data_IF_469301770216
#
_entry.id   IF_469301770216
#
_cell.length_a   1.000
_cell.length_b   1.000
_cell.length_c   1.000
_cell.angle_alpha   90.00
_cell.angle_beta   90.00
_cell.angle_gamma   90.00
#
_symmetry.space_group_name_H-M   'P 1'
#
loop_
_entity.id
_entity.type
_entity.pdbx_description
1 polymer ?
#
# COMPACT_ATOMS: atom_id res chain seq x y z
N UNK A 1 -6.85 -5.90 -2.06
CA UNK A 1 -8.17 -5.81 -3.05
C UNK A 1 -7.56 -5.51 -4.67
N UNK A 2 -7.35 -4.27 -4.57
CA UNK A 2 -7.12 -2.83 -5.78
C UNK A 2 -5.48 -3.87 -6.31
N UNK A 3 -4.67 -3.73 -5.98
CA UNK A 3 -3.28 -3.96 -6.19
C UNK A 3 -2.90 -5.29 -6.66
N UNK A 4 -3.45 -6.36 -6.76
CA UNK A 4 -3.78 -7.40 -7.42
C UNK A 4 -4.35 -7.94 -8.48
N UNK A 5 -5.64 -6.98 -8.82
CA UNK A 5 -6.31 -6.91 -9.70
C UNK A 5 -5.42 -6.31 -10.79
N UNK A 6 -4.79 -4.82 -10.37
CA UNK A 6 -3.86 -4.49 -11.54
C UNK A 6 -2.64 -5.16 -11.70
N UNK A 7 -1.74 -5.83 -11.10
CA UNK A 7 -0.93 -7.22 -11.34
C UNK A 7 -1.60 -7.70 -12.41
N UNK A 8 -2.37 -8.62 -12.36
CA UNK A 8 -3.07 -9.35 -13.25
C UNK A 8 -3.69 -8.45 -14.79
N UNK A 9 -3.69 -7.43 -14.73
CA UNK A 9 -4.39 -6.90 -15.61
C UNK A 9 -3.21 -6.36 -16.23
N UNK A 10 -2.59 -6.23 -15.87
CA UNK A 10 -0.40 -5.55 -16.49
C UNK A 10 0.23 -6.66 -16.81
N UNK A 11 -0.57 -8.23 -16.45
CA UNK A 11 0.34 -9.53 -17.15
C UNK A 11 -0.27 -9.81 -18.31
N UNK A 12 -1.57 -9.54 -18.19
CA UNK A 12 -2.80 -9.87 -19.43
C UNK A 12 -2.24 -8.79 -20.50
N UNK A 13 -1.92 -7.92 -20.41
CA UNK A 13 -1.65 -6.61 -21.31
C UNK A 13 -0.44 -7.00 -21.78
N UNK A 14 0.75 -6.95 -21.27
CA UNK A 14 1.93 -7.09 -21.49
C UNK A 14 2.52 -8.70 -22.21
N UNK A 15 1.61 -9.96 -21.84
CA UNK A 15 1.69 -10.92 -22.26
C UNK A 15 1.05 -11.59 -23.48
N UNK A 16 -0.20 -10.98 -23.52
CA UNK A 16 -1.06 -11.52 -24.76
C UNK A 16 -0.92 -10.11 -25.76
N UNK A 17 0.31 -10.35 -26.56
CA UNK A 17 0.51 -9.25 -27.65
C UNK A 17 -0.60 -9.78 -28.69
N UNK A 18 -0.68 -8.18 -29.31
CA UNK A 18 -1.76 -8.25 -30.87
C UNK A 18 -2.58 -7.43 -30.71
N UNK A 19 -2.29 -6.54 -31.98
CA UNK A 19 -3.31 -5.61 -32.34
C UNK A 19 -4.42 -5.74 -32.85
N UNK A 20 -4.50 -7.17 -33.28
CA UNK A 20 -6.02 -8.00 -34.02
C UNK A 20 -7.03 -7.62 -33.17
N UNK A 21 -8.21 -7.46 -33.69
CA UNK A 21 -9.82 -6.98 -32.30
C UNK A 21 -9.94 -8.71 -32.03
N UNK A 22 -9.21 -9.62 -32.59
CA UNK A 22 -9.86 -10.84 -32.14
C UNK A 22 -8.91 -11.01 -30.83
N UNK A 23 -7.38 -10.92 -30.55
CA UNK A 23 -6.83 -10.95 -29.25
C UNK A 23 -7.19 -9.45 -28.67
N UNK A 24 -7.75 -8.48 -29.20
CA UNK A 24 -8.38 -7.19 -28.01
C UNK A 24 -9.44 -7.41 -27.53
N UNK A 25 -10.38 -8.64 -28.11
CA UNK A 25 -11.60 -9.44 -27.34
C UNK A 25 -11.19 -10.20 -26.50
N UNK A 26 -9.84 -11.15 -26.66
CA UNK A 26 -9.47 -12.02 -25.90
C UNK A 26 -9.11 -11.04 -24.51
N UNK A 27 -8.12 -9.89 -24.60
CA UNK A 27 -7.90 -9.31 -23.14
C UNK A 27 -8.79 -8.71 -22.26
N UNK A 28 -9.57 -8.14 -23.15
CA UNK A 28 -11.03 -7.73 -22.67
C UNK A 28 -11.94 -8.33 -21.67
N UNK A 29 -12.34 -9.89 -22.83
CA UNK A 29 -12.99 -10.65 -22.12
C UNK A 29 -12.42 -11.30 -20.51
N UNK A 30 -11.05 -11.78 -20.69
CA UNK A 30 -10.25 -12.29 -19.41
C UNK A 30 -10.54 -11.14 -18.19
N UNK A 31 -10.23 -9.60 -18.52
CA UNK A 31 -10.82 -8.67 -17.70
C UNK A 31 -12.75 -8.75 -16.98
N UNK A 32 -13.19 -8.73 -18.12
CA UNK A 32 -14.28 -8.42 -17.84
C UNK A 32 -15.13 -9.91 -16.72
N UNK A 33 -14.30 -11.10 -17.18
CA UNK A 33 -14.75 -12.08 -16.59
C UNK A 33 -13.69 -12.21 -14.99
N UNK A 34 -13.11 -11.34 -14.37
CA UNK A 34 -12.44 -11.41 -13.42
C UNK A 34 -13.31 -10.59 -12.43
N UNK A 35 -13.54 -9.10 -13.16
CA UNK A 35 -14.44 -8.20 -12.26
C UNK A 35 -15.79 -8.82 -12.11
N UNK A 36 -16.36 -9.57 -13.20
CA UNK A 36 -17.49 -10.42 -13.11
C UNK A 36 -17.84 -11.31 -11.86
N UNK A 37 -16.22 -12.17 -11.50
CA UNK A 37 -15.92 -12.98 -10.38
C UNK A 37 -15.89 -12.59 -9.02
N UNK A 38 -15.16 -10.62 -9.19
CA UNK A 38 -15.32 -9.83 -8.50
C UNK A 38 -16.65 -9.80 -8.10
N UNK A 39 -17.20 -8.97 -8.43
CA UNK A 39 -18.65 -8.27 -8.56
C UNK A 39 -19.82 -9.62 -7.46
N UNK A 40 -19.67 -10.69 -8.38
CA UNK A 40 -20.36 -12.33 -7.99
C UNK A 40 -19.75 -12.89 -6.60
N UNK A 41 -18.83 -12.38 -6.02
CA UNK A 41 -18.14 -12.80 -4.63
C UNK A 41 -18.45 -11.54 -3.67
N UNK A 42 -18.12 -9.97 -4.17
CA UNK A 42 -18.83 -8.95 -3.26
C UNK A 42 -20.58 -8.78 -3.19
N UNK A 43 -20.95 -9.52 -3.95
CA UNK A 43 -22.82 -9.35 -4.24
C UNK A 43 -23.07 -10.30 -3.24
N UNK A 44 -22.23 -11.04 -2.62
CA UNK A 44 -22.45 -11.92 -1.42
C UNK A 44 -21.94 -11.71 -0.25
N UNK A 45 -21.19 -10.64 -0.35
CA UNK A 45 -20.56 -10.54 0.95
C UNK A 45 -21.42 -8.62 1.47
N UNK A 46 -21.55 -7.86 0.47
CA UNK A 46 -21.51 -6.19 0.91
C UNK A 46 -23.00 -6.36 0.32
N UNK A 47 -23.76 -5.95 1.65
CA UNK A 47 -24.79 -5.28 1.19
C UNK A 47 -24.97 -3.99 -0.01
N UNK A 48 -24.27 -3.19 0.46
CA UNK A 48 -24.39 -2.10 -0.72
C UNK A 48 -24.62 -2.70 -2.79
N UNK A 49 -23.27 -4.07 -2.68
CA UNK A 49 -23.21 -4.50 -3.57
C UNK A 49 -24.25 -5.22 -4.05
N UNK A 50 -25.18 -5.95 -2.88
CA UNK A 50 -25.93 -6.89 -3.39
C UNK A 50 -27.73 -5.67 -3.97
N UNK A 51 -27.53 -4.59 -3.24
CA UNK A 51 -29.12 -3.60 -3.40
C UNK A 51 -28.71 -3.22 -5.13
N UNK A 52 -26.96 -3.08 -5.53
CA UNK A 52 -27.11 -2.73 -6.93
C UNK A 52 -27.26 -3.85 -7.81
N UNK A 53 -26.63 -4.83 -7.31
CA UNK A 53 -26.92 -5.79 -8.12
C UNK A 53 -28.02 -6.83 -7.66
N UNK A 54 -28.74 -6.79 -7.69
CA UNK A 54 -30.04 -7.67 -6.92
C UNK A 54 -29.86 -9.17 -7.73
N UNK A 55 -30.64 -9.26 -8.66
CA UNK A 55 -30.88 -10.22 -9.73
C UNK A 55 -29.25 -10.90 -10.27
N UNK A 56 -29.41 -12.00 -11.48
CA UNK A 56 -27.57 -12.22 -12.51
C UNK A 56 -28.44 -10.92 -13.63
N UNK A 57 -29.51 -10.72 -13.90
CA UNK A 57 -30.09 -9.88 -14.70
C UNK A 57 -29.45 -8.62 -15.08
N UNK A 58 -29.90 -8.31 -13.52
CA UNK A 58 -29.04 -6.69 -13.15
C UNK A 58 -27.61 -6.73 -13.42
N UNK A 59 -26.63 -8.27 -13.68
CA UNK A 59 -25.08 -7.85 -13.94
C UNK A 59 -25.35 -7.86 -15.39
N UNK A 60 -26.26 -8.58 -15.94
CA UNK A 60 -26.10 -8.55 -17.67
C UNK A 60 -26.58 -6.97 -17.87
N UNK A 61 -27.84 -6.38 -17.45
CA UNK A 61 -27.93 -4.93 -18.18
C UNK A 61 -26.86 -4.13 -17.44
N UNK A 62 -26.24 -4.62 -16.60
CA UNK A 62 -24.71 -3.73 -16.49
C UNK A 62 -23.81 -4.14 -17.65
N UNK A 63 -23.72 -4.78 -18.18
CA UNK A 63 -22.74 -5.14 -20.03
C UNK A 63 -21.81 -5.80 -18.94
N UNK A 64 -21.51 -6.35 -17.62
CA UNK A 64 -20.52 -7.31 -17.05
C UNK A 64 -20.69 -8.76 -17.82
N UNK A 65 -22.25 -9.26 -17.85
CA UNK A 65 -22.26 -10.62 -18.57
C UNK A 65 -22.93 -10.41 -19.84
N UNK A 66 -22.50 -11.44 -20.59
CA UNK A 66 -23.47 -11.70 -21.80
C UNK A 66 -24.80 -12.39 -21.77
N UNK A 67 -26.03 -12.32 -22.63
CA UNK A 67 -27.15 -13.30 -22.24
C UNK A 67 -26.62 -14.32 -22.65
N UNK A 68 -25.96 -14.82 -23.76
CA UNK A 68 -25.22 -16.44 -23.60
C UNK A 68 -24.47 -16.95 -22.43
N UNK A 69 -23.62 -15.85 -22.01
CA UNK A 69 -22.92 -16.25 -20.40
C UNK A 69 -23.66 -16.27 -19.62
N UNK A 70 -25.14 -15.80 -19.48
CA UNK A 70 -26.05 -16.12 -18.60
C UNK A 70 -26.83 -17.63 -18.35
N UNK A 71 -27.26 -17.43 -19.52
CA UNK A 71 -27.47 -18.65 -19.77
C UNK A 71 -26.61 -20.25 -19.55
N UNK A 72 -25.69 -20.09 -19.65
CA UNK A 72 -24.65 -20.93 -19.22
C UNK A 72 -24.33 -21.08 -17.86
N UNK A 73 -24.60 -19.81 -17.17
CA UNK A 73 -24.26 -19.83 -15.42
C UNK A 73 -25.81 -20.83 -14.96
N UNK A 74 -26.76 -20.26 -15.56
CA UNK A 74 -28.27 -20.91 -15.20
C UNK A 74 -28.18 -22.12 -15.74
N UNK A 75 -27.49 -22.70 -16.70
CA UNK A 75 -27.99 -24.07 -17.08
C UNK A 75 -26.67 -25.11 -16.22
N UNK A 76 -25.81 -24.46 -15.44
CA UNK A 76 -24.97 -25.13 -14.73
C UNK A 76 -25.94 -24.87 -13.05
N UNK A 77 -26.47 -26.92 -12.68
CA UNK A 77 -26.79 -26.74 -11.57
C UNK A 77 -26.13 -27.07 -10.83
N UNK A 78 -25.59 -25.94 -10.20
CA UNK A 78 -24.93 -25.83 -8.49
C UNK A 78 -26.02 -25.04 -7.87
N UNK A 79 -25.72 -25.77 -6.58
CA UNK A 79 -26.89 -25.59 -5.44
C UNK A 79 -26.02 -24.36 -4.22
N UNK A 80 -24.51 -24.23 -5.06
CA UNK A 80 -23.66 -23.27 -4.49
C UNK A 80 -23.57 -22.12 -4.97
N UNK A 81 -22.61 -21.18 -4.15
CA UNK A 81 -21.75 -20.02 -5.55
C UNK A 81 -21.28 -20.16 -6.43
N UNK A 82 -21.84 -20.17 -7.70
CA UNK A 82 -21.20 -19.97 -9.13
C UNK A 82 -20.37 -18.86 -8.76
N UNK A 83 -19.48 -18.34 -8.37
CA UNK A 83 -18.34 -17.29 -8.52
C UNK A 83 -17.09 -18.12 -9.08
N UNK A 84 -17.29 -19.21 -9.32
CA UNK A 84 -15.69 -19.89 -9.88
C UNK A 84 -15.96 -20.44 -11.35
N UNK A 85 -17.16 -20.33 -11.92
CA UNK A 85 -17.62 -20.67 -13.34
C UNK A 85 -16.41 -19.31 -14.07
N UNK A 86 -16.78 -18.10 -13.82
CA UNK A 86 -16.22 -17.12 -14.77
C UNK A 86 -14.25 -17.28 -14.71
N UNK A 87 -13.80 -18.36 -13.72
CA UNK A 87 -12.41 -17.94 -13.65
C UNK A 87 -12.23 -19.69 -14.24
N UNK A 88 -13.07 -20.43 -14.43
CA UNK A 88 -12.44 -21.60 -15.11
C UNK A 88 -12.84 -21.15 -16.97
N UNK A 89 -13.94 -20.36 -17.01
CA UNK A 89 -13.89 -19.65 -18.75
C UNK A 89 -12.34 -18.88 -18.97
N UNK A 90 -12.01 -18.13 -18.39
CA UNK A 90 -10.53 -17.36 -18.44
C UNK A 90 -9.08 -18.58 -18.26
N UNK A 91 -9.40 -19.74 -17.50
CA UNK A 91 -8.18 -20.65 -17.94
C UNK A 91 -8.26 -21.12 -18.99
N UNK A 92 -9.74 -21.41 -19.61
CA UNK A 92 -9.90 -22.08 -20.66
C UNK A 92 -9.64 -20.92 -22.03
N UNK A 93 -10.17 -19.77 -21.97
CA UNK A 93 -9.73 -18.88 -23.13
C UNK A 93 -8.06 -18.26 -22.84
N UNK A 94 -7.05 -18.72 -21.56
CA UNK A 94 -5.67 -18.78 -21.79
C UNK A 94 -5.23 -20.13 -22.70
N UNK A 95 -5.74 -21.21 -22.54
CA UNK A 95 -5.38 -22.56 -22.89
C UNK A 95 -5.43 -21.86 -25.01
N UNK A 96 -6.69 -21.49 -25.53
CA UNK A 96 -7.21 -21.54 -26.45
C UNK A 96 -6.13 -20.00 -27.19
N UNK A 97 -5.81 -19.33 -26.14
CA UNK A 97 -4.61 -18.49 -26.86
C UNK A 97 -3.48 -18.31 -27.12
N UNK A 98 -3.20 -19.67 -26.19
CA UNK A 98 -1.54 -20.18 -26.36
C UNK A 98 -1.81 -21.32 -27.18
N UNK A 99 -2.78 -21.83 -27.94
CA UNK A 99 -3.36 -22.64 -28.75
C UNK A 99 -3.25 -22.26 -30.06
N UNK A 100 -3.55 -21.01 -30.41
CA UNK A 100 -3.75 -19.87 -31.44
C UNK A 100 -2.37 -18.91 -31.63
N UNK A 101 -0.67 -19.61 -30.31
CA UNK A 101 -0.22 -18.66 -30.67
C UNK A 101 0.02 -17.12 -30.06
N UNK A 102 -1.35 -16.57 -29.68
CA UNK A 102 -1.68 -15.32 -29.41
C UNK A 102 -0.71 -15.20 -28.18
N UNK A 103 0.06 -16.34 -26.85
CA UNK A 103 1.08 -16.19 -26.22
C UNK A 103 2.36 -16.37 -26.67
N UNK A 104 3.49 -16.01 -26.77
CA UNK A 104 4.49 -16.79 -26.94
C UNK A 104 5.46 -17.45 -26.15
N UNK A 105 4.88 -17.87 -25.02
CA UNK A 105 5.66 -19.23 -24.34
C UNK A 105 4.65 -19.47 -22.95
N UNK A 106 4.82 -20.92 -22.78
CA UNK A 106 4.58 -21.43 -21.59
C UNK A 106 4.62 -20.47 -20.44
N UNK A 107 5.47 -20.05 -20.06
CA UNK A 107 6.01 -19.47 -19.40
C UNK A 107 5.13 -18.35 -19.20
N UNK A 108 5.09 -17.22 -19.75
CA UNK A 108 3.83 -16.67 -19.53
C UNK A 108 2.03 -17.02 -19.28
N UNK A 109 2.01 -17.79 -19.67
CA UNK A 109 0.66 -18.38 -19.31
C UNK A 109 0.59 -18.86 -18.07
N UNK A 110 1.22 -19.25 -17.63
CA UNK A 110 2.04 -19.96 -15.73
C UNK A 110 1.55 -18.60 -15.38
N UNK A 111 2.84 -17.44 -15.68
CA UNK A 111 2.44 -16.44 -14.83
C UNK A 111 0.80 -15.80 -15.05
N UNK A 112 0.55 -15.47 -15.16
CA UNK A 112 -0.97 -15.34 -15.82
C UNK A 112 -1.81 -15.82 -15.11
N UNK A 113 -1.90 -17.11 -15.33
CA UNK A 113 -2.48 -18.10 -14.33
C UNK A 113 -2.16 -18.34 -12.88
N UNK A 114 -1.18 -18.18 -12.54
CA UNK A 114 -0.75 -17.65 -10.90
C UNK A 114 -1.49 -16.60 -10.63
N UNK A 115 -1.51 -15.25 -11.22
CA UNK A 115 -1.92 -13.92 -10.84
C UNK A 115 -2.98 -14.62 -10.57
N UNK A 116 -4.32 -14.61 -11.65
CA UNK A 116 -5.19 -15.20 -11.38
C UNK A 116 -5.66 -15.95 -10.43
N UNK A 117 -5.20 -17.16 -9.63
CA UNK A 117 -4.95 -18.26 -9.14
C UNK A 117 -4.89 -17.04 -7.42
N UNK A 118 -3.96 -16.36 -7.43
CA UNK A 118 -3.75 -15.30 -6.11
C UNK A 118 -4.83 -14.58 -6.08
N UNK A 119 -4.79 -13.41 -7.00
CA UNK A 119 -6.69 -13.15 -6.88
C UNK A 119 -7.77 -13.81 -6.71
N UNK A 120 -7.92 -14.71 -7.25
CA UNK A 120 -9.20 -15.74 -6.68
C UNK A 120 -9.18 -15.98 -5.29
N UNK A 121 -7.67 -16.67 -4.61
CA UNK A 121 -7.27 -16.70 -3.45
C UNK A 121 -8.08 -15.39 -2.39
N UNK A 122 -7.74 -14.58 -2.85
CA UNK A 122 -7.93 -13.42 -1.94
C UNK A 122 -9.41 -12.99 -2.22
N UNK A 123 -10.02 -13.49 -3.14
CA UNK A 123 -11.79 -13.27 -3.32
C UNK A 123 -12.27 -14.57 -2.08
N UNK A 124 -11.59 -15.47 -2.07
CA UNK A 124 -11.69 -16.66 -0.95
C UNK A 124 -11.91 -16.36 -0.13
N UNK A 125 -10.92 -15.73 0.35
CA UNK A 125 -10.38 -15.32 1.84
C UNK A 125 -11.16 -14.42 2.22
N UNK A 126 -12.02 -13.79 1.40
CA UNK A 126 -13.33 -12.82 1.82
C UNK A 126 -14.50 -13.12 2.45
N UNK A 127 -14.57 -14.57 1.44
CA UNK A 127 -15.62 -15.30 1.69
C UNK A 127 -15.79 -16.07 2.90
N UNK A 128 -14.43 -16.49 3.54
CA UNK A 128 -13.47 -16.72 4.54
C UNK A 128 -14.18 -16.21 5.82
N UNK A 129 -13.76 -14.83 5.21
CA UNK A 129 -13.86 -13.64 6.63
C UNK A 129 -15.70 -13.97 6.84
N UNK A 130 -16.40 -13.47 5.91
CA UNK A 130 -17.66 -13.42 6.22
C UNK A 130 -18.34 -14.97 6.63
N UNK A 131 -17.74 -16.02 5.96
CA UNK A 131 -18.41 -17.18 6.73
C UNK A 131 -18.04 -17.75 8.04
N UNK A 132 -17.08 -17.09 8.56
CA UNK A 132 -16.58 -17.50 10.02
C UNK A 132 -16.67 -16.16 10.61
N UNK A 133 -17.91 -15.63 11.29
CA UNK A 133 -17.88 -14.74 11.84
C UNK A 133 -16.84 -14.54 13.54
N UNK A 134 -17.06 -13.89 14.07
CA UNK A 134 -16.13 -13.72 15.67
C UNK A 134 -17.26 -14.21 16.64
N UNK A 135 -17.04 -15.41 16.81
CA UNK A 135 -18.08 -16.25 17.76
C UNK A 135 -19.27 -15.10 18.90
N UNK A 136 -20.64 -15.41 18.25
CA UNK A 136 -21.26 -14.29 18.95
C UNK A 136 -21.44 -13.85 20.43
N UNK A 137 -20.71 -15.11 20.84
CA UNK A 137 -20.59 -15.21 22.95
C UNK A 137 -19.68 -13.89 23.00
N UNK A 138 -18.60 -14.17 22.18
CA UNK A 138 -17.91 -13.04 22.52
C UNK A 138 -17.87 -11.80 22.34
N UNK A 139 -18.85 -11.39 21.29
CA UNK A 139 -19.24 -9.79 21.33
C UNK A 139 -20.33 -9.31 22.39
N UNK A 140 -21.23 -10.41 22.97
CA UNK A 140 -22.01 -10.70 23.87
C UNK A 140 -21.80 -10.37 24.93
N UNK A 141 -20.61 -10.84 25.60
CA UNK A 141 -20.00 -11.01 26.99
C UNK A 141 -19.29 -9.66 26.79
N UNK A 142 -18.61 -9.33 25.81
CA UNK A 142 -17.69 -7.53 26.07
C UNK A 142 -18.61 -6.30 25.91
N UNK A 143 -19.68 -6.66 25.28
CA UNK A 143 -21.25 -5.88 25.52
C UNK A 143 -21.89 -5.82 26.96
N UNK A 144 -22.26 -7.13 27.85
CA UNK A 144 -22.68 -7.23 28.56
C UNK A 144 -21.48 -6.30 29.88
N UNK A 145 -20.33 -6.82 29.91
CA UNK A 145 -18.87 -6.66 30.92
C UNK A 145 -19.02 -5.09 31.02
N UNK A 146 -19.15 -4.37 29.95
CA UNK A 146 -19.20 -2.88 29.71
C UNK A 146 -20.34 -2.01 30.28
N UNK A 147 -21.28 -2.88 29.78
CA UNK A 147 -23.06 -2.22 30.27
C UNK A 147 -23.16 -2.42 31.84
N UNK A 148 -22.77 -3.58 32.03
CA UNK A 148 -22.92 -4.18 33.49
C UNK A 148 -22.15 -3.15 34.55
N UNK A 149 -20.82 -2.70 34.35
CA UNK A 149 -19.81 -1.75 34.87
C UNK A 149 -20.81 -0.43 34.95
N UNK A 150 -21.42 -0.03 33.62
CA UNK A 150 -22.09 1.50 33.86
C UNK A 150 -23.31 1.02 34.26
N UNK A 151 -23.92 0.09 34.57
CA UNK A 151 -25.07 0.13 35.10
C UNK A 151 -24.94 0.09 37.21
N UNK A 152 -23.87 -0.37 37.15
CA UNK A 152 -23.35 -0.30 38.62
C UNK A 152 -22.33 0.94 38.68
N UNK A 153 -22.41 1.79 38.00
CA UNK A 153 -21.32 2.95 38.06
C UNK A 153 -23.03 4.17 38.15
N UNK A 154 -24.07 3.75 37.50
CA UNK A 154 -25.22 4.72 38.00
C UNK A 154 -26.06 4.93 39.58
N UNK A 155 -25.46 3.77 40.17
CA UNK A 155 -25.96 3.81 41.26
C UNK A 155 -25.10 4.13 42.62
N UNK A 156 -23.46 3.88 42.29
CA UNK A 156 -22.10 3.75 43.23
C UNK A 156 -21.29 4.87 42.72
N UNK A 157 -21.81 6.09 41.98
CA UNK A 157 -21.15 6.97 41.80
C UNK A 157 -22.06 8.41 41.70
N UNK A 158 -23.14 7.97 42.50
CA UNK A 158 -24.45 9.21 42.59
C UNK A 158 -23.52 10.15 43.43
N UNK A 159 -23.41 11.33 43.59
CA UNK A 159 -22.94 11.83 44.69
C UNK A 159 -24.47 12.45 45.98
N UNK A 160 -23.84 11.98 46.94
CA UNK A 160 -25.22 12.13 48.01
C UNK A 160 -24.39 13.53 48.77
N UNK A 161 -25.70 14.39 48.34
CA UNK A 161 -25.36 15.43 49.65
C UNK A 161 -25.60 15.46 50.98
N UNK A 162 -23.78 15.47 52.08
CA UNK A 162 -24.19 15.14 53.17
C UNK A 162 -24.37 16.79 53.82
N UNK A 163 -25.68 16.73 54.37
CA UNK A 163 -26.04 18.01 55.12
C UNK A 163 -24.80 17.91 56.32
N UNK A 164 -23.89 18.72 55.77
CA UNK A 164 -22.82 19.29 56.90
C UNK A 164 -21.58 20.24 56.25
N UNK A 165 -21.79 21.47 56.89
CA UNK A 165 -20.99 22.77 56.53
C UNK A 165 -20.01 23.23 55.56
N UNK A 166 -20.98 23.99 55.07
CA UNK A 166 -20.05 25.37 54.25
C UNK A 166 -19.07 25.35 52.91
N UNK A 167 -19.43 24.42 52.34
CA UNK A 167 -18.69 24.30 50.88
C UNK A 167 -19.41 24.77 50.15
N UNK A 168 -18.86 25.56 49.37
CA UNK A 168 -19.33 26.15 47.87
C UNK A 168 -19.90 25.15 46.92
N UNK A 169 -21.36 25.73 46.71
CA UNK A 169 -21.84 24.26 45.96
C UNK A 169 -21.32 25.19 44.67
N UNK A 170 -20.50 23.65 43.78
CA UNK A 170 -20.16 23.86 42.60
C UNK A 170 -20.58 23.39 41.63
N UNK A 171 -20.93 23.21 40.61
CA UNK A 171 -21.37 22.94 39.49
C UNK A 171 -20.78 21.39 39.32
N UNK A 172 -19.45 21.30 39.81
CA UNK A 172 -18.61 19.88 40.10
C UNK A 172 -19.99 18.88 40.70
N UNK A 173 -20.96 19.25 41.73
CA UNK A 173 -21.37 18.18 42.74
C UNK A 173 -22.55 17.50 41.71
N UNK A 174 -23.25 18.43 40.92
CA UNK A 174 -24.66 17.91 39.93
C UNK A 174 -24.24 17.07 38.47
N UNK A 175 -23.61 17.39 38.42
CA UNK A 175 -22.95 16.28 37.19
C UNK A 175 -21.44 15.57 37.30
N UNK A 176 -21.92 14.31 37.18
CA UNK A 176 -20.23 13.93 37.14
C UNK A 176 -19.47 13.17 36.54
N UNK A 177 -18.66 14.71 35.96
CA UNK A 177 -17.85 14.80 34.46
C UNK A 177 -17.11 13.76 34.41
N UNK A 178 -16.26 13.05 35.80
CA UNK A 178 -15.12 11.99 35.25
C UNK A 178 -16.03 10.56 35.21
N UNK A 179 -16.83 10.42 35.21
CA UNK A 179 -17.45 9.71 34.95
C UNK A 179 -18.31 9.36 33.60
N UNK A 180 -18.79 10.90 32.94
CA UNK A 180 -19.14 11.07 31.63
C UNK A 180 -18.26 11.07 30.60
N UNK A 181 -16.80 11.14 31.28
CA UNK A 181 -15.41 11.17 30.47
C UNK A 181 -14.81 9.44 29.98
N UNK A 182 -15.21 8.87 31.07
CA UNK A 182 -15.20 7.09 31.50
C UNK A 182 -16.14 6.65 30.26
N UNK A 183 -17.11 7.02 30.34
CA UNK A 183 -18.01 6.64 29.63
C UNK A 183 -18.00 6.84 28.28
N UNK A 184 -17.75 7.79 27.66
CA UNK A 184 -17.41 8.45 26.32
C UNK A 184 -15.93 7.68 26.05
N UNK A 185 -14.96 7.13 27.03
CA UNK A 185 -14.05 6.33 26.05
C UNK A 185 -14.27 5.11 25.90
N UNK A 186 -15.13 4.29 27.18
CA UNK A 186 -15.75 2.75 27.26
C UNK A 186 -16.29 2.87 26.20
N UNK A 187 -17.67 3.47 26.07
CA UNK A 187 -18.44 3.32 25.08
C UNK A 187 -18.03 3.79 24.09
N UNK A 188 -17.83 4.65 23.99
CA UNK A 188 -16.64 5.08 22.31
C UNK A 188 -15.99 3.71 21.69
N UNK A 189 -15.26 3.37 22.31
CA UNK A 189 -14.05 2.09 22.35
C UNK A 189 -14.76 1.10 21.94
N UNK A 190 -15.95 0.60 23.22
CA UNK A 190 -16.67 -0.61 22.02
C UNK A 190 -17.41 -0.30 21.06
N UNK A 191 -18.09 1.02 20.60
CA UNK A 191 -18.48 1.43 19.35
C UNK A 191 -18.12 1.13 18.11
N UNK A 192 -16.50 1.57 18.09
CA UNK A 192 -15.63 1.92 17.17
C UNK A 192 -15.49 0.00 17.02
N UNK A 193 -15.42 -0.81 17.61
CA UNK A 193 -15.35 -2.40 17.59
C UNK A 193 -16.37 -2.66 16.76
N UNK A 194 -17.60 -1.98 17.83
CA UNK A 194 -18.78 -2.77 16.69
C UNK A 194 -18.71 -2.50 15.16
N UNK A 195 -18.83 -1.05 15.02
CA UNK A 195 -18.09 -0.42 13.72
C UNK A 195 -17.45 -1.14 12.97
N UNK A 196 -16.22 -1.74 13.31
CA UNK A 196 -15.10 -2.34 12.56
C UNK A 196 -15.63 -3.68 11.97
N UNK A 197 -16.81 -4.35 13.07
CA UNK A 197 -17.02 -5.87 13.15
C UNK A 197 -17.66 -6.09 11.44
N UNK A 198 -18.38 -4.84 10.82
CA UNK A 198 -19.36 -4.85 9.89
C UNK A 198 -18.60 -3.99 8.57
N UNK A 199 -17.39 -3.98 8.17
CA UNK A 199 -16.73 -3.08 7.21
C UNK A 199 -17.01 -2.91 5.51
N UNK A 200 -18.23 -4.28 5.64
CA UNK A 200 -19.09 -4.32 4.14
C UNK A 200 -20.58 -4.26 4.27
N UNK A 201 -20.65 -3.28 5.11
CA UNK A 201 -21.94 -2.71 5.26
C UNK A 201 -22.54 -1.27 4.78
N UNK A 202 -23.91 -0.60 5.05
CA UNK A 202 -24.22 0.63 4.60
C UNK A 202 -23.69 1.99 5.01
N UNK A 203 -23.07 1.55 6.03
CA UNK A 203 -22.51 3.31 6.93
C UNK A 203 -21.20 3.97 6.17
N UNK A 204 -21.25 5.09 6.44
CA UNK A 204 -20.09 6.09 5.78
C UNK A 204 -18.48 5.66 5.90
N UNK A 205 -18.09 5.02 6.83
CA UNK A 205 -16.88 4.58 6.76
C UNK A 205 -16.30 3.36 6.36
N UNK A 206 -17.62 2.76 5.46
CA UNK A 206 -17.51 1.35 5.04
C UNK A 206 -16.45 1.27 3.80
N UNK A 207 -16.40 0.06 3.69
CA UNK A 207 -15.72 -0.16 1.99
C UNK A 207 -16.41 0.37 0.62
N UNK A 208 -15.72 1.26 0.27
CA UNK A 208 -16.63 1.66 -1.50
C UNK A 208 -16.90 0.82 -2.08
N UNK A 209 -17.36 -0.53 -1.66
CA UNK A 209 -17.53 -1.83 -2.80
C UNK A 209 -17.92 -1.46 -4.38
N UNK A 210 -19.14 -0.76 -4.46
CA UNK A 210 -19.06 -0.24 -5.96
C UNK A 210 -18.28 0.44 -6.52
N UNK A 211 -17.71 1.26 -5.77
CA UNK A 211 -16.37 2.04 -6.36
C UNK A 211 -15.02 1.39 -6.90
N UNK A 212 -14.87 0.24 -6.19
CA UNK A 212 -13.91 -0.93 -6.53
C UNK A 212 -14.10 -1.55 -8.12
N UNK A 213 -15.52 -1.87 -7.65
CA UNK A 213 -15.53 -2.84 -9.04
C UNK A 213 -15.78 -1.66 -10.51
N UNK A 214 -16.31 -0.69 -9.83
CA UNK A 214 -16.71 0.52 -11.12
C UNK A 214 -14.75 0.55 -11.51
N UNK A 215 -14.10 1.33 -10.72
CA UNK A 215 -12.56 1.42 -11.18
C UNK A 215 -11.73 0.38 -12.08
N UNK A 216 -12.08 -0.80 -11.35
CA UNK A 216 -11.12 -2.03 -11.88
C UNK A 216 -12.05 -2.58 -13.33
N UNK A 217 -13.28 -2.35 -13.47
CA UNK A 217 -14.15 -2.60 -14.92
C UNK A 217 -13.04 -0.92 -15.58
N UNK A 218 -12.95 -0.19 -15.61
CA UNK A 218 -12.44 1.37 -16.27
C UNK A 218 -10.74 1.29 -16.22
N UNK A 219 -10.36 0.86 -15.41
CA UNK A 219 -8.69 0.66 -15.54
C UNK A 219 -8.18 -0.35 -16.19
N UNK A 220 -9.02 -1.35 -15.65
CA UNK A 220 -8.77 -3.03 -16.36
C UNK A 220 -8.84 -2.81 -17.77
N UNK A 221 -9.67 -2.75 -18.59
CA UNK A 221 -10.18 -2.51 -19.64
C UNK A 221 -9.48 -1.39 -20.64
N UNK A 222 -9.21 0.07 -20.05
CA UNK A 222 -8.11 0.68 -20.40
C UNK A 222 -6.89 0.51 -20.73
N UNK A 223 -6.05 -0.21 -19.69
CA UNK A 223 -4.68 -0.95 -19.28
C UNK A 223 -4.85 -1.83 -20.56
N UNK A 224 -5.56 -2.71 -21.25
CA UNK A 224 -5.45 -4.30 -21.93
C UNK A 224 -5.98 -3.59 -23.50
N UNK A 225 -7.01 -2.57 -23.27
CA UNK A 225 -7.44 -1.89 -24.74
C UNK A 225 -6.40 -2.00 -25.57
N UNK A 226 -5.06 -1.72 -25.45
CA UNK A 226 -4.09 -0.86 -26.28
C UNK A 226 -3.18 -2.02 -26.44
N UNK A 227 -2.51 -3.38 -25.43
CA UNK A 227 -2.12 -4.42 -26.26
C UNK A 227 -0.45 -4.09 -25.41
N UNK A 228 -0.36 -3.47 -24.93
CA UNK A 228 0.92 -3.02 -24.72
C UNK A 228 2.04 -2.01 -25.50
N UNK A 229 1.26 -1.56 -26.18
CA UNK A 229 1.75 -0.60 -27.42
C UNK A 229 1.68 1.21 -27.49
N UNK A 230 1.59 1.47 -26.26
CA UNK A 230 1.21 2.59 -26.06
C UNK A 230 2.55 2.90 -24.89
N UNK A 231 3.96 3.31 -25.42
CA UNK A 231 4.98 3.98 -24.70
C UNK A 231 5.99 4.44 -25.77
N UNK A 232 6.28 5.99 -24.87
CA UNK A 232 6.59 6.99 -26.36
C UNK A 232 8.41 6.16 -26.70
N UNK A 233 8.86 7.11 -27.74
CA UNK A 233 10.00 6.01 -27.88
C UNK A 233 11.09 6.06 -26.76
N UNK A 234 12.05 5.90 -26.68
CA UNK A 234 13.01 6.02 -25.99
C UNK A 234 13.97 7.22 -26.39
N UNK A 235 14.10 8.03 -25.50
CA UNK A 235 14.66 8.96 -26.03
C UNK A 235 15.73 9.27 -24.78
N UNK A 236 17.18 10.05 -24.97
CA UNK A 236 18.19 10.25 -23.72
C UNK A 236 17.67 11.39 -22.62
N UNK A 237 17.76 10.56 -21.54
CA UNK A 237 17.13 11.75 -20.66
C UNK A 237 17.72 13.07 -20.34
N UNK A 238 17.73 14.04 -19.69
CA UNK A 238 18.27 15.37 -19.09
C UNK A 238 19.29 15.09 -18.08
N UNK A 239 19.68 13.71 -17.96
CA UNK A 239 21.06 13.30 -16.92
C UNK A 239 21.72 12.30 -17.77
N UNK A 240 22.03 12.07 -18.67
CA UNK A 240 22.65 10.89 -20.14
C UNK A 240 23.79 11.05 -19.77
N UNK A 241 24.50 12.88 -19.77
CA UNK A 241 25.72 12.88 -19.59
C UNK A 241 26.24 13.87 -18.86
N UNK A 242 25.85 13.57 -17.38
CA UNK A 242 25.90 14.16 -16.12
C UNK A 242 26.50 13.09 -15.45
N UNK A 243 28.06 13.49 -14.69
CA UNK A 243 28.34 12.89 -13.35
C UNK A 243 28.04 13.12 -12.05
N UNK A 244 27.09 14.52 -12.02
CA UNK A 244 26.69 14.30 -10.81
C UNK A 244 25.01 14.98 -10.96
N UNK A 245 24.11 13.97 -10.26
CA UNK A 245 22.74 14.51 -10.61
C UNK A 245 22.11 14.96 -9.48
N UNK A 246 21.46 16.49 -9.76
CA UNK A 246 21.13 17.01 -8.55
C UNK A 246 19.20 17.03 -8.97
N UNK A 247 18.96 15.95 -8.30
CA UNK A 247 17.20 15.86 -8.49
C UNK A 247 16.94 17.44 -8.08
N UNK A 248 15.69 18.29 -8.99
CA UNK A 248 15.35 19.70 -8.53
C UNK A 248 14.06 19.08 -7.19
N UNK A 249 14.50 20.73 -6.44
CA UNK A 249 13.06 20.75 -5.39
C UNK A 249 12.89 22.21 -5.48
N UNK A 250 10.81 22.17 -5.08
CA UNK A 250 10.73 23.07 -4.74
C UNK A 250 11.59 23.82 -3.80
N UNK A 251 11.28 25.59 -3.45
CA UNK A 251 12.61 26.90 -2.47
C UNK A 251 11.98 25.81 -1.32
N UNK A 252 10.07 25.61 -1.38
CA UNK A 252 9.84 25.54 -0.16
C UNK A 252 10.21 23.64 1.03
N UNK A 253 10.68 22.95 -0.28
CA UNK A 253 11.39 21.53 -0.11
C UNK A 253 12.33 21.45 0.22
N UNK A 254 13.35 22.27 -0.48
CA UNK A 254 14.91 22.38 0.11
C UNK A 254 15.18 22.61 0.98
N UNK A 255 14.42 23.53 1.85
CA UNK A 255 15.04 24.24 3.09
C UNK A 255 14.44 23.11 4.10
N UNK A 256 14.38 21.41 4.20
CA UNK A 256 13.74 20.73 4.95
C UNK A 256 15.12 19.98 5.10
N UNK A 257 15.30 19.63 6.26
CA UNK A 257 16.24 18.91 6.80
C UNK A 257 16.09 17.59 6.28
N UNK A 258 16.73 16.90 5.47
CA UNK A 258 17.02 15.46 4.96
C UNK A 258 18.03 14.91 6.20
N UNK A 259 17.16 13.65 6.81
CA UNK A 259 17.94 12.85 7.19
C UNK A 259 18.64 12.15 6.52
N UNK A 260 19.54 11.66 5.86
CA UNK A 260 19.86 10.59 5.23
C UNK A 260 19.94 9.07 6.31
N UNK A 261 19.92 7.90 5.81
CA UNK A 261 20.08 6.70 6.23
C UNK A 261 21.43 6.36 5.83
N UNK A 262 22.42 7.29 7.01
CA UNK A 262 23.67 7.13 7.45
C UNK A 262 24.11 6.42 8.84
N UNK A 263 24.69 5.04 9.00
CA UNK A 263 25.04 4.61 10.44
C UNK A 263 25.43 5.60 11.28
N UNK A 264 25.10 5.38 12.97
CA UNK A 264 24.97 6.23 13.90
C UNK A 264 26.55 6.56 13.91
N UNK A 265 27.45 5.80 13.55
CA UNK A 265 29.41 5.98 13.73
C UNK A 265 29.63 6.32 12.72
N UNK A 266 29.16 6.18 11.36
CA UNK A 266 30.07 6.41 10.27
C UNK A 266 30.54 7.92 10.27
N UNK A 267 30.04 9.05 10.95
CA UNK A 267 30.95 10.33 11.03
C UNK A 267 31.52 10.46 12.27
N UNK A 268 31.52 9.13 12.91
CA UNK A 268 32.51 9.82 14.64
C UNK A 268 33.99 8.97 13.86
N UNK A 269 34.79 10.13 14.34
CA UNK A 269 36.62 9.88 13.78
C UNK A 269 36.78 9.73 14.98
N UNK A 270 37.38 8.27 15.27
CA UNK A 270 38.39 7.87 16.49
C UNK A 270 39.62 8.30 16.79
N UNK A 271 40.46 8.43 15.54
CA UNK A 271 41.84 8.74 14.99
C UNK A 271 42.06 10.47 14.88
N UNK A 272 40.96 11.38 15.09
CA UNK A 272 41.27 12.63 14.88
C UNK A 272 42.67 13.01 15.49
N UNK A 273 43.59 12.71 16.15
CA UNK A 273 45.03 13.19 16.89
C UNK A 273 46.06 12.42 16.58
N UNK A 274 46.06 10.97 15.96
CA UNK A 274 46.68 10.15 15.54
C UNK A 274 47.40 10.04 13.97
N UNK A 275 48.38 9.93 13.99
CA UNK A 275 49.26 9.76 12.79
C UNK A 275 49.23 8.44 11.76
N UNK A 276 49.29 7.76 13.02
CA UNK A 276 49.05 6.31 12.55
C UNK A 276 48.62 5.32 13.79
N UNK A 277 47.86 4.23 13.24
CA UNK A 277 47.06 3.49 13.81
C UNK A 277 47.79 1.84 13.31
N UNK A 278 47.97 0.84 14.87
CA UNK A 278 48.25 -0.14 14.12
C UNK A 278 47.07 -0.92 14.54
N UNK A 279 47.18 -1.85 13.66
CA UNK A 279 45.84 -3.20 13.25
C UNK A 279 46.52 -4.08 13.60
N UNK A 280 46.00 -4.93 14.63
CA UNK A 280 46.21 -6.40 15.21
C UNK A 280 44.76 -7.59 14.99
N UNK A 281 44.99 -8.93 14.30
CA UNK A 281 44.14 -9.50 14.73
C UNK A 281 43.14 -9.61 15.86
N UNK A 282 41.95 -10.12 15.47
CA UNK A 282 40.90 -10.65 16.85
C UNK A 282 41.89 -11.30 17.60
N UNK A 283 41.85 -10.96 19.36
CA UNK A 283 42.69 -11.96 20.53
C UNK A 283 42.25 -13.57 20.00
N UNK A 284 40.79 -13.93 19.86
CA UNK A 284 40.66 -15.22 19.51
C UNK A 284 41.21 -16.15 18.29
N UNK A 285 41.79 -15.30 17.48
CA UNK A 285 42.42 -15.89 16.58
C UNK A 285 44.29 -15.90 16.40
N UNK A 286 44.63 -14.67 16.98
CA UNK A 286 46.11 -14.70 17.82
C UNK A 286 46.34 -15.56 18.62
N UNK A 287 45.56 -16.22 19.32
CA UNK A 287 46.04 -17.34 20.26
C UNK A 287 46.32 -18.51 19.48
N UNK A 288 45.81 -19.25 18.52
CA UNK A 288 45.82 -20.41 17.54
C UNK A 288 47.05 -19.88 16.64
N UNK A 289 47.85 -18.57 16.46
CA UNK A 289 48.70 -18.72 15.61
C UNK A 289 50.12 -18.48 16.07
N UNK A 290 50.88 -18.77 15.32
CA UNK A 290 52.23 -19.07 15.69
C UNK A 290 53.21 -17.46 15.80
N UNK A 291 54.43 -17.50 16.58
CA UNK A 291 55.03 -16.44 17.57
C UNK A 291 54.88 -15.87 15.70
N UNK A 292 55.54 -16.18 15.04
CA UNK A 292 56.21 -15.82 13.71
C UNK A 292 54.95 -15.49 12.70
N UNK A 293 53.99 -16.42 13.05
CA UNK A 293 52.67 -15.20 12.36
C UNK A 293 51.83 -14.15 13.21
N UNK A 294 52.15 -14.07 14.20
CA UNK A 294 51.82 -13.01 15.06
C UNK A 294 52.58 -11.59 14.52
N UNK A 295 53.62 -11.83 14.28
CA UNK A 295 54.60 -11.15 14.14
C UNK A 295 54.19 -9.92 12.93
N UNK A 296 54.12 -10.75 11.66
CA UNK A 296 53.69 -10.95 9.95
C UNK A 296 52.17 -10.63 10.29
N UNK A 297 51.63 -9.90 11.37
CA UNK A 297 49.85 -9.55 10.89
C UNK A 297 49.88 -8.12 11.60
N UNK A 298 51.08 -8.01 12.47
CA UNK A 298 51.29 -6.54 12.83
C UNK A 298 51.03 -4.94 11.44
N UNK A 299 50.01 -4.55 11.33
CA UNK A 299 49.84 -3.98 10.20
C UNK A 299 49.98 -1.89 10.76
N UNK A 300 50.76 -1.29 10.36
CA UNK A 300 50.97 0.04 10.48
C UNK A 300 50.19 0.77 9.54
N UNK A 301 49.12 1.19 9.82
CA UNK A 301 48.45 2.04 8.88
C UNK A 301 48.37 3.56 8.99
N UNK A 302 48.45 4.40 7.85
CA UNK A 302 49.21 5.68 7.89
C UNK A 302 47.62 6.58 7.99
N UNK A 303 46.69 7.35 8.65
CA UNK A 303 45.83 7.94 8.65
C UNK A 303 45.66 9.45 8.76
N UNK A 304 46.84 9.69 8.83
CA UNK A 304 47.54 11.44 8.28
C UNK A 304 46.34 12.09 7.23
N UNK A 305 46.03 11.42 5.93
CA UNK A 305 45.33 11.86 4.96
C UNK A 305 44.04 11.48 5.46
N UNK A 306 43.33 10.82 6.16
CA UNK A 306 42.19 10.33 6.55
C UNK A 306 41.26 11.32 7.49
N UNK A 307 41.97 12.11 8.13
CA UNK A 307 42.05 13.25 8.84
C UNK A 307 41.71 14.51 8.48
N UNK A 308 42.70 14.55 7.33
CA UNK A 308 42.95 15.87 6.48
C UNK A 308 41.31 16.03 5.61
N UNK A 309 41.05 14.65 5.09
CA UNK A 309 39.84 14.45 4.40
C UNK A 309 38.62 14.91 5.25
N UNK A 310 38.50 14.43 6.42
CA UNK A 310 37.26 14.46 7.24
C UNK A 310 37.57 16.14 8.01
N UNK A 311 38.07 16.75 8.39
CA UNK A 311 38.79 18.37 8.29
C UNK A 311 37.92 18.91 7.18
N UNK A 312 38.25 18.49 5.67
CA UNK A 312 37.48 19.42 4.46
C UNK A 312 36.36 18.97 4.67
N UNK A 313 35.76 17.97 4.79
CA UNK A 313 34.34 17.62 4.81
C UNK A 313 33.11 18.73 5.90
N UNK A 314 34.20 18.33 6.94
CA UNK A 314 33.23 19.11 8.38
C UNK A 314 33.35 21.09 7.87
N UNK A 315 33.82 21.66 6.89
CA UNK A 315 33.71 23.04 6.91
C UNK A 315 32.60 23.75 5.99
N UNK A 316 32.20 22.32 4.63
CA UNK A 316 31.53 22.39 3.92
C UNK A 316 30.13 22.93 4.23
N UNK A 317 29.80 21.73 5.80
CA UNK A 317 28.55 21.02 6.20
C UNK A 317 27.05 22.22 6.60
N UNK A 318 27.64 23.76 6.85
CA UNK A 318 26.26 24.01 7.73
C UNK A 318 26.28 25.38 7.28
N UNK A 319 27.35 26.43 7.20
CA UNK A 319 27.56 27.61 6.83
C UNK A 319 27.12 27.90 5.50
N UNK A 320 28.06 27.14 4.64
CA UNK A 320 27.39 26.85 3.56
C UNK A 320 26.33 27.10 2.46
N UNK A 321 25.58 26.21 3.31
CA UNK A 321 23.86 25.52 2.70
C UNK A 321 23.10 26.68 2.86
N UNK A 322 23.09 27.16 3.57
CA UNK A 322 22.11 28.44 4.35
C UNK A 322 22.52 29.68 3.30
N UNK A 323 23.97 29.92 3.31
CA UNK A 323 23.95 31.06 2.63
C UNK A 323 23.52 30.44 0.70
N UNK A 324 23.85 29.56 0.49
CA UNK A 324 23.69 28.94 -0.86
C UNK A 324 22.38 29.09 -1.37
N UNK A 325 21.05 28.82 -0.35
CA UNK A 325 20.07 28.82 -0.23
C UNK A 325 18.92 30.20 -0.43
N UNK A 326 20.08 30.51 0.49
CA UNK A 326 19.69 32.65 0.25
C UNK A 326 20.12 33.09 -0.78
N UNK A 327 21.07 32.54 -1.14
CA UNK A 327 21.47 33.05 -2.86
C UNK A 327 20.38 32.56 -3.80
N UNK A 328 20.57 31.62 -3.75
CA UNK A 328 19.72 30.91 -4.70
C UNK A 328 18.24 31.49 -4.93
N UNK A 329 17.52 31.89 -3.97
CA UNK A 329 16.20 32.26 -3.50
C UNK A 329 16.10 34.03 -3.95
N UNK A 330 17.41 34.21 -3.61
CA UNK A 330 17.80 36.47 -4.33
C UNK A 330 17.50 35.88 -5.84
N UNK A 331 18.16 35.18 -6.34
CA UNK A 331 18.39 34.89 -8.01
C UNK A 331 16.75 34.30 -8.41
N UNK A 332 16.13 33.58 -7.73
CA UNK A 332 14.94 33.22 -8.69
C UNK A 332 13.74 34.51 -8.49
N UNK A 333 13.70 35.46 -7.75
CA UNK A 333 13.39 36.26 -7.24
C UNK A 333 13.47 37.66 -9.19
N UNK A 334 14.52 37.50 -9.16
CA UNK A 334 14.97 38.23 -10.43
C UNK A 334 14.96 37.51 -11.66
N UNK A 335 14.90 36.51 -12.14
CA UNK A 335 14.24 35.71 -13.34
C UNK A 335 13.10 35.32 -14.12
N UNK A 336 13.00 36.35 -15.20
CA UNK A 336 11.46 36.38 -15.87
C UNK A 336 11.08 34.89 -16.23
N UNK A 337 9.62 34.87 -16.09
CA UNK A 337 9.20 33.47 -16.04
C UNK A 337 9.08 33.37 -17.98
N UNK A 338 9.77 34.03 -18.50
CA UNK A 338 9.90 33.78 -20.49
C UNK A 338 11.01 33.41 -20.79
N UNK A 339 12.11 34.08 -20.08
CA UNK A 339 13.33 33.17 -20.50
C UNK A 339 13.53 31.82 -19.88
N UNK A 340 12.51 31.15 -19.16
CA UNK A 340 12.62 29.76 -19.05
C UNK A 340 12.78 28.80 -20.34
N UNK A 341 14.10 28.38 -21.03
CA UNK A 341 13.58 27.43 -21.70
C UNK A 341 13.14 26.60 -21.22
N UNK A 342 11.56 26.24 -21.78
CA UNK A 342 10.86 24.94 -21.78
C UNK A 342 12.10 23.93 -22.64
N UNK A 343 12.50 22.87 -22.19
CA UNK A 343 13.71 22.07 -23.42
C UNK A 343 12.99 21.33 -24.23
N UNK A 344 13.17 22.15 -25.58
CA UNK A 344 11.65 21.91 -26.47
C UNK A 344 11.43 20.52 -26.78
N UNK A 345 10.40 21.08 -26.67
CA UNK A 345 9.64 19.20 -27.78
C UNK A 345 10.32 19.52 -29.00
N UNK A 346 11.41 19.26 -29.51
CA UNK A 346 12.08 19.02 -30.87
C UNK A 346 11.40 17.40 -31.43
N UNK A 347 10.54 17.69 -32.47
CA UNK A 347 10.00 16.88 -33.03
C UNK A 347 10.35 15.41 -33.17
#
# INVERSE_FOLDING_TARGET
MNLLFYSTAVAVSTYIRGSDDETRAIRRTIIRYLVLCQTCVLRNVSVQVRRRFPTLEAIEAADLLTPEERALIEKTEDSYSQFWIPIVWVSEILYDARMKNKISSDFFVETIAKNIDIFRSQLQNLLKFDWVPIPLVYQQLVTFCVRLYFFICLFTRQIIKYEDEGLPESILFWIPITTIIEFIVYMGWLKVAEDMLHPLGEEFDNLECNYIIDKNLITGLSLVDNGGKRFPSPKKDAFWDKQRIAPLYSIDTADRTVSPMIGSVADVNFVKNAKEIVMIPHMSKLITMSEEEQQASLLRIKVANFNQKQKNMRKISAIAKIEVLNKLKQISKNVDLTDIKTPLLEE
#
